data_IF_914328435122
#
_entry.id   IF_914328435122
#
_cell.length_a   1.000
_cell.length_b   1.000
_cell.length_c   1.000
_cell.angle_alpha   90.00
_cell.angle_beta   90.00
_cell.angle_gamma   90.00
#
_symmetry.space_group_name_H-M   'P 1'
#
loop_
_entity.id
_entity.type
_entity.pdbx_description
1 polymer ?
#
# COMPACT_ATOMS: atom_id res chain seq x y z
N UNK A 1 14.73 0.84 -20.62
CA UNK A 1 13.39 0.30 -19.80
C UNK A 1 12.45 1.59 -19.84
N UNK A 2 11.21 1.64 -19.91
CA UNK A 2 10.60 2.85 -19.23
C UNK A 2 10.30 2.92 -18.25
N UNK A 3 9.62 4.24 -17.61
CA UNK A 3 9.65 5.01 -16.36
C UNK A 3 8.54 4.06 -15.61
N UNK A 4 7.73 3.65 -16.29
CA UNK A 4 7.03 2.39 -16.14
C UNK A 4 7.07 1.03 -15.57
N UNK A 5 8.52 0.80 -16.18
CA UNK A 5 8.86 -0.40 -15.82
C UNK A 5 9.88 -0.29 -15.07
N UNK A 6 10.59 0.84 -14.62
CA UNK A 6 11.91 1.05 -13.45
C UNK A 6 10.94 1.03 -12.64
N UNK A 7 9.59 2.18 -11.98
CA UNK A 7 8.99 2.10 -11.20
C UNK A 7 8.21 0.94 -11.05
N UNK A 8 7.89 0.03 -11.33
CA UNK A 8 7.13 -1.63 -11.14
C UNK A 8 8.29 -2.17 -10.72
N UNK A 9 9.59 -2.15 -11.27
CA UNK A 9 10.72 -2.76 -10.42
C UNK A 9 11.25 -1.95 -8.93
N UNK A 10 11.21 -1.12 -9.00
CA UNK A 10 11.39 -0.28 -7.70
C UNK A 10 10.41 -0.77 -6.22
N UNK A 11 8.93 -0.61 -6.73
CA UNK A 11 7.93 -0.76 -5.79
C UNK A 11 7.88 -2.86 -5.58
N UNK A 12 8.42 -3.34 -6.77
CA UNK A 12 8.55 -4.72 -6.26
C UNK A 12 9.51 -5.21 -5.51
N UNK A 13 10.76 -4.56 -5.70
CA UNK A 13 11.84 -4.49 -4.83
C UNK A 13 11.75 -3.93 -2.89
N UNK A 14 10.38 -3.18 -3.22
CA UNK A 14 10.41 -2.52 -1.71
C UNK A 14 9.31 -3.31 -0.94
N UNK A 15 8.62 -4.07 -2.01
CA UNK A 15 7.79 -5.07 -1.49
C UNK A 15 8.05 -6.37 -0.87
N UNK A 16 9.36 -6.79 -1.81
CA UNK A 16 10.54 -8.12 -0.97
C UNK A 16 10.98 -6.94 -0.03
N UNK A 17 11.44 -6.30 0.14
CA UNK A 17 11.92 -5.82 1.32
C UNK A 17 10.92 -5.73 2.70
N UNK A 18 9.85 -5.27 2.17
CA UNK A 18 9.03 -5.07 3.56
C UNK A 18 8.71 -6.51 4.00
N UNK A 19 8.35 -7.32 2.91
CA UNK A 19 8.37 -8.69 3.46
C UNK A 19 9.51 -9.98 4.07
N UNK A 20 10.85 -9.24 3.77
CA UNK A 20 11.55 -9.73 4.33
C UNK A 20 12.13 -9.51 5.72
N UNK A 21 11.84 -7.85 6.00
CA UNK A 21 11.38 -7.33 7.05
C UNK A 21 10.67 -7.82 8.11
N UNK A 22 9.72 -7.84 7.83
CA UNK A 22 8.10 -8.71 8.81
C UNK A 22 8.96 -10.19 8.94
N UNK A 23 9.60 -11.07 8.58
CA UNK A 23 10.03 -12.25 8.29
C UNK A 23 11.08 -12.39 9.28
N UNK A 24 12.11 -11.17 9.01
CA UNK A 24 13.40 -11.07 10.13
C UNK A 24 12.98 -10.76 11.36
N UNK A 25 12.16 -10.07 11.63
CA UNK A 25 10.97 -9.09 12.79
C UNK A 25 10.83 -10.27 13.71
N UNK A 26 10.86 -11.47 13.38
CA UNK A 26 10.06 -12.70 14.00
C UNK A 26 8.23 -12.61 13.73
N UNK A 27 7.50 -11.69 13.20
CA UNK A 27 6.46 -11.63 13.51
C UNK A 27 5.36 -12.57 12.73
N UNK A 28 4.46 -13.16 12.92
CA UNK A 28 3.70 -15.01 12.21
C UNK A 28 3.33 -14.05 10.75
N UNK A 29 3.96 -14.99 9.50
CA UNK A 29 3.79 -14.80 8.44
C UNK A 29 2.53 -14.85 8.02
N UNK A 30 1.92 -15.42 8.57
CA UNK A 30 0.02 -15.91 8.89
C UNK A 30 -0.45 -14.71 8.45
N UNK A 31 -0.40 -13.68 9.37
CA UNK A 31 -0.62 -11.75 9.80
C UNK A 31 -0.51 -11.47 8.69
N UNK A 32 0.89 -11.42 8.12
CA UNK A 32 1.20 -11.23 6.50
C UNK A 32 0.13 -10.94 5.81
N UNK A 33 -0.26 -12.28 5.25
CA UNK A 33 -1.09 -12.60 3.88
C UNK A 33 -2.44 -12.13 4.39
N UNK A 34 -2.86 -12.37 5.75
CA UNK A 34 -4.35 -12.24 5.99
C UNK A 34 -4.80 -10.67 5.97
N UNK A 35 -3.67 -9.62 6.69
CA UNK A 35 -3.86 -8.57 6.33
C UNK A 35 -3.44 -7.85 5.23
N UNK A 36 -2.52 -8.66 4.26
CA UNK A 36 -1.90 -7.83 3.16
C UNK A 36 -3.43 -6.88 2.37
N UNK A 37 -4.14 -7.76 1.78
CA UNK A 37 -5.47 -7.04 1.45
C UNK A 37 -6.24 -5.95 2.54
N UNK A 38 -6.08 -5.73 3.89
CA UNK A 38 -6.82 -5.02 3.99
C UNK A 38 -7.50 -3.29 3.65
N UNK A 39 -6.47 -2.80 3.22
CA UNK A 39 -6.14 -1.39 2.88
C UNK A 39 -7.39 -1.57 1.31
N UNK A 40 -7.93 -2.60 0.54
CA UNK A 40 -8.96 -2.56 -0.52
C UNK A 40 -9.90 -2.73 0.06
N UNK A 41 -10.43 -2.60 1.12
CA UNK A 41 -11.75 -2.33 1.72
C UNK A 41 -12.20 -0.43 1.77
N UNK A 42 -11.30 0.16 1.52
CA UNK A 42 -11.56 1.66 0.88
C UNK A 42 -11.96 1.70 -0.19
N UNK A 43 -11.92 0.27 -1.63
CA UNK A 43 -12.74 0.38 -2.87
C UNK A 43 -14.41 0.46 -2.41
N UNK A 44 -14.71 0.13 -1.26
CA UNK A 44 -16.24 0.39 -1.17
C UNK A 44 -16.76 1.96 -1.30
N UNK A 45 -16.06 2.99 -1.49
CA UNK A 45 -16.54 3.98 -1.95
C UNK A 45 -16.93 4.14 -3.09
N UNK A 46 -16.25 3.11 -4.23
CA UNK A 46 -17.17 3.20 -5.18
C UNK A 46 -18.52 3.19 -5.57
N UNK A 47 -19.13 2.87 -4.31
CA UNK A 47 -20.34 2.69 -4.40
C UNK A 47 -21.04 4.06 -4.58
N UNK A 48 -20.42 4.68 -3.85
CA UNK A 48 -20.94 6.38 -4.04
C UNK A 48 -20.29 6.87 -5.66
N UNK A 49 -19.88 6.16 -6.37
CA UNK A 49 -19.35 6.81 -7.39
C UNK A 49 -17.79 7.02 -7.45
N UNK A 50 -17.45 7.68 -9.12
CA UNK A 50 -15.85 7.40 -9.47
C UNK A 50 -15.22 8.24 -8.45
N UNK A 51 -15.94 9.63 -8.21
CA UNK A 51 -15.33 11.00 -7.76
C UNK A 51 -14.71 10.85 -5.87
N UNK A 52 -16.11 10.01 -5.36
CA UNK A 52 -15.66 9.81 -4.06
C UNK A 52 -14.91 8.44 -3.65
N UNK A 53 -15.06 7.57 -5.04
CA UNK A 53 -14.49 6.11 -4.63
C UNK A 53 -12.67 6.27 -4.55
N UNK A 54 -12.34 7.47 -5.99
CA UNK A 54 -11.13 7.83 -5.87
C UNK A 54 -10.75 8.29 -4.92
N UNK A 55 -11.22 9.23 -3.56
CA UNK A 55 -11.06 9.57 -2.59
C UNK A 55 -10.39 8.76 -1.47
N UNK A 56 -11.77 7.94 -1.37
CA UNK A 56 -11.53 6.78 -0.13
C UNK A 56 -10.69 5.83 -0.58
N UNK A 57 -10.40 5.23 -1.50
CA UNK A 57 -9.31 4.32 -2.04
C UNK A 57 -7.85 5.29 -2.41
N UNK A 58 -7.87 6.35 -2.43
CA UNK A 58 -6.13 7.35 -2.04
C UNK A 58 -6.16 7.22 -0.81
N UNK A 59 -7.06 7.51 0.04
CA UNK A 59 -6.68 7.60 1.17
C UNK A 59 -6.47 6.07 2.26
N UNK A 60 -6.58 5.13 1.48
CA UNK A 60 -6.48 3.37 2.07
C UNK A 60 -4.62 3.37 1.10
N UNK A 61 -4.55 3.87 -0.05
CA UNK A 61 -3.33 3.89 -0.88
C UNK A 61 -2.35 4.76 -0.99
N UNK A 62 -2.23 6.06 -0.07
CA UNK A 62 -0.94 6.77 0.64
C UNK A 62 -0.40 6.49 1.15
N UNK A 63 0.99 6.43 1.45
CA UNK A 63 1.78 6.25 2.27
C UNK A 63 2.08 7.14 3.40
N UNK A 64 1.56 7.83 3.46
CA UNK A 64 1.61 9.25 4.88
C UNK A 64 1.25 8.13 5.60
N UNK A 65 0.22 7.54 5.90
CA UNK A 65 -0.61 6.79 7.09
C UNK A 65 0.49 5.78 7.58
N UNK A 66 0.41 4.63 6.65
CA UNK A 66 2.01 3.69 7.16
C UNK A 66 2.93 4.29 7.28
N UNK A 67 3.64 5.22 6.85
CA UNK A 67 4.71 6.00 7.54
C UNK A 67 4.65 6.55 8.81
N UNK A 68 3.06 7.28 8.94
CA UNK A 68 2.93 7.73 10.29
C UNK A 68 2.93 6.95 11.65
N UNK A 69 2.50 5.87 11.18
CA UNK A 69 2.47 4.69 11.72
C UNK A 69 4.05 4.29 12.40
N UNK A 70 4.75 3.77 11.70
CA UNK A 70 6.50 3.57 11.75
C UNK A 70 6.76 4.43 12.49
N UNK A 71 6.74 5.95 12.22
CA UNK A 71 7.43 7.34 13.32
C UNK A 71 6.93 6.83 14.57
N UNK A 72 5.56 6.88 14.60
CA UNK A 72 4.81 6.53 15.81
C UNK A 72 5.32 5.68 16.46
N UNK A 73 5.74 4.45 16.03
CA UNK A 73 6.10 3.25 16.78
C UNK A 73 7.72 3.78 16.97
N UNK A 74 8.24 4.46 16.56
CA UNK A 74 9.78 5.33 16.79
C UNK A 74 9.76 5.83 18.55
N UNK A 75 8.40 6.37 18.64
CA UNK A 75 8.21 7.16 19.73
C UNK A 75 7.30 6.75 20.76
N UNK A 76 6.64 5.75 20.11
CA UNK A 76 5.84 5.09 21.37
C UNK A 76 5.69 3.52 20.84
N UNK A 77 6.52 2.63 21.71
CA UNK A 77 6.69 1.15 21.04
C UNK A 77 5.88 0.47 20.97
N UNK A 78 4.47 0.66 21.13
CA UNK A 78 3.31 -0.39 20.68
C UNK A 78 3.91 -1.21 19.64
N UNK A 79 3.43 -2.79 20.17
CA UNK A 79 4.08 -3.75 19.31
C UNK A 79 3.24 -4.01 18.30
N UNK A 80 2.05 -3.36 18.14
CA UNK A 80 1.22 -3.45 16.98
C UNK A 80 2.12 -2.68 15.53
N UNK A 81 2.03 -1.59 15.88
CA UNK A 81 2.41 -0.70 14.80
C UNK A 81 3.32 -0.54 14.06
N UNK A 82 4.43 -1.16 14.14
CA UNK A 82 5.07 -1.97 13.27
C UNK A 82 4.58 -3.21 12.63
N UNK A 83 4.10 -4.11 12.80
CA UNK A 83 3.53 -5.09 12.06
C UNK A 83 2.44 -4.56 10.76
N UNK A 84 2.04 -3.61 11.36
CA UNK A 84 0.35 -3.06 10.84
C UNK A 84 0.98 -2.10 9.50
N UNK A 85 2.12 -0.82 10.01
CA UNK A 85 2.81 -0.19 9.26
C UNK A 85 3.48 -0.74 7.98
N UNK A 86 4.19 -2.23 8.76
CA UNK A 86 5.06 -3.38 7.12
C UNK A 86 4.22 -3.45 6.52
N UNK A 87 2.68 -4.11 7.04
CA UNK A 87 2.01 -4.73 6.44
C UNK A 87 0.59 -3.90 5.09
N UNK A 88 0.71 -2.91 5.61
CA UNK A 88 0.17 -1.61 4.62
C UNK A 88 1.04 -0.96 3.74
N UNK A 89 2.26 -0.94 4.68
CA UNK A 89 3.77 -0.48 3.05
C UNK A 89 3.71 -1.57 2.32
N UNK A 90 3.53 -2.49 2.23
CA UNK A 90 3.79 -3.77 1.41
C UNK A 90 2.56 -4.01 0.26
N UNK A 91 1.18 -3.66 0.76
CA UNK A 91 0.63 -3.79 -0.03
C UNK A 91 0.37 -2.73 -1.23
N UNK A 92 0.54 -1.71 -0.44
CA UNK A 92 0.73 -0.61 -1.55
C UNK A 92 2.02 -0.50 -2.94
N UNK A 93 3.35 -1.21 -1.98
CA UNK A 93 4.35 -1.84 -2.88
C UNK A 93 3.83 -2.74 -4.18
N UNK A 94 2.94 -3.68 -3.87
CA UNK A 94 2.69 -5.04 -4.31
C UNK A 94 1.30 -3.96 -5.42
N UNK A 95 0.48 -3.03 -5.06
CA UNK A 95 -0.17 -2.81 -6.12
C UNK A 95 0.78 -2.19 -7.23
N UNK A 96 1.54 -1.39 -6.81
CA UNK A 96 2.16 -0.14 -7.75
C UNK A 96 3.18 -1.03 -8.65
N UNK A 97 3.51 -2.45 -7.81
CA UNK A 97 4.25 -3.46 -8.94
C UNK A 97 4.04 -3.73 -9.85
N UNK A 98 2.51 -4.44 -9.54
CA UNK A 98 1.12 -4.72 -10.75
C UNK A 98 0.72 -3.49 -11.54
N UNK A 99 1.23 -2.60 -11.42
CA UNK A 99 0.74 -0.94 -12.06
C UNK A 99 -0.29 -0.22 -11.46
N UNK A 100 -1.13 -0.79 -10.22
CA UNK A 100 -2.38 -0.06 -9.82
C UNK A 100 -1.57 1.20 -8.84
N UNK A 101 -2.01 2.08 -8.61
CA UNK A 101 -2.13 3.33 -7.91
C UNK A 101 -3.04 4.16 -7.87
N UNK A 102 -2.66 5.57 -7.09
CA UNK A 102 -3.45 6.50 -7.15
C UNK A 102 -4.05 6.24 -8.25
N UNK A 103 -5.61 6.36 -7.69
CA UNK A 103 -6.53 6.79 -8.91
C UNK A 103 -7.30 8.76 -9.13
N UNK A 104 -6.95 8.52 -10.55
CA UNK A 104 -8.04 9.82 -10.77
C UNK A 104 -9.65 9.88 -10.59
N UNK A 105 -10.51 10.63 -10.35
CA UNK A 105 -11.60 10.90 -9.75
C UNK A 105 -12.60 10.51 -11.30
N UNK A 106 -12.30 10.05 -12.58
CA UNK A 106 -12.58 9.77 -13.80
C UNK A 106 -13.23 8.11 -13.82
N UNK A 107 -12.19 7.15 -13.50
CA UNK A 107 -12.44 5.80 -13.65
C UNK A 107 -11.47 5.23 -12.87
N UNK A 108 -12.14 3.63 -12.80
CA UNK A 108 -11.40 3.00 -11.67
C UNK A 108 -10.19 2.55 -12.15
N UNK A 109 -9.78 2.53 -13.12
CA UNK A 109 -8.52 1.90 -14.12
C UNK A 109 -7.64 3.09 -14.04
N UNK A 110 -8.27 4.02 -14.14
CA UNK A 110 -7.48 5.33 -14.25
C UNK A 110 -6.51 5.64 -13.08
N UNK A 111 -4.72 5.19 -13.14
CA UNK A 111 -4.23 5.84 -12.30
C UNK A 111 -2.94 7.13 -12.73
N UNK A 112 -2.26 7.19 -11.82
CA UNK A 112 -1.21 8.19 -12.28
C UNK A 112 -0.04 7.15 -12.55
N UNK A 113 0.35 5.93 -12.23
CA UNK A 113 1.50 4.37 -12.36
C UNK A 113 1.02 4.46 -14.48
N UNK A 114 -0.57 4.63 -14.71
CA UNK A 114 -0.80 4.18 -16.19
C UNK A 114 -0.52 5.33 -16.93
N UNK A 115 -0.69 6.52 -16.28
CA UNK A 115 -0.51 7.67 -17.08
C UNK A 115 1.17 8.09 -17.23
N UNK A 116 2.29 7.28 -17.12
CA UNK A 116 3.85 7.39 -17.24
C UNK A 116 4.19 7.32 -18.60
#
# INVERSE_FOLDING_TARGET
MTNKTILRLENGTLFLLALSLFIYLGFPIFYFFLFLLLPDITMIGYLGGSSLGAKIYNLGHTLVFPVLLLLLYLVIPIILLLPIAIIWSAHIFMDRTLGYGLKYPDEFKHTHIQNL
#
